data_IF_567742507434
#
_entry.id   IF_567742507434
#
_cell.length_a   1.000
_cell.length_b   1.000
_cell.length_c   1.000
_cell.angle_alpha   90.00
_cell.angle_beta   90.00
_cell.angle_gamma   90.00
#
_symmetry.space_group_name_H-M   'P 1'
#
loop_
_entity.id
_entity.type
_entity.pdbx_description
1 polymer ?
#
# COMPACT_ATOMS: atom_id res chain seq x y z
N UNK A 1 -22.47 9.69 -2.09
CA UNK A 1 -22.21 10.38 -3.94
C UNK A 1 -20.79 9.77 -4.40
N UNK A 2 -20.73 9.73 -6.02
CA UNK A 2 -19.45 9.18 -6.45
C UNK A 2 -18.85 10.35 -6.36
N UNK A 3 -18.76 11.56 -6.64
CA UNK A 3 -18.03 12.56 -7.26
C UNK A 3 -16.99 12.65 -5.48
N UNK A 4 -17.66 12.88 -4.28
CA UNK A 4 -16.81 12.76 -3.03
C UNK A 4 -15.76 11.61 -2.68
N UNK A 5 -16.44 10.48 -3.28
CA UNK A 5 -15.51 9.03 -3.32
C UNK A 5 -14.30 9.42 -3.97
N UNK A 6 -14.76 9.68 -5.50
CA UNK A 6 -13.47 10.19 -6.40
C UNK A 6 -12.60 10.91 -5.48
N UNK A 7 -13.11 11.60 -5.27
CA UNK A 7 -12.52 13.40 -4.61
C UNK A 7 -11.08 13.23 -3.58
N UNK A 8 -12.08 11.67 -2.84
CA UNK A 8 -10.93 11.28 -1.39
C UNK A 8 -10.19 10.20 -1.99
N UNK A 9 -10.38 9.70 -3.18
CA UNK A 9 -9.09 8.86 -3.45
C UNK A 9 -8.25 9.96 -4.17
N UNK A 10 -8.38 10.31 -5.00
CA UNK A 10 -7.29 11.34 -5.78
C UNK A 10 -6.71 12.20 -4.34
N UNK A 11 -6.97 12.32 -3.49
CA UNK A 11 -6.30 12.81 -2.22
C UNK A 11 -5.64 12.57 -1.54
N UNK A 12 -5.90 10.88 -1.32
CA UNK A 12 -5.67 9.66 -0.58
C UNK A 12 -4.25 9.57 -1.56
N UNK A 13 -4.20 9.76 -2.79
CA UNK A 13 -3.30 9.09 -3.82
C UNK A 13 -2.21 10.57 -3.71
N UNK A 14 -2.13 11.52 -3.36
CA UNK A 14 -1.99 12.84 -3.50
C UNK A 14 -1.20 12.80 -1.89
N UNK A 15 -1.56 12.04 -0.97
CA UNK A 15 -1.09 11.94 0.30
C UNK A 15 -0.20 11.12 0.54
N UNK A 16 0.01 9.68 -0.76
CA UNK A 16 0.70 8.50 -0.03
C UNK A 16 2.71 9.61 -0.88
N UNK A 17 2.24 11.03 -1.95
CA UNK A 17 3.40 11.70 -2.16
C UNK A 17 4.61 12.19 -1.09
N UNK A 18 3.83 12.71 -0.33
CA UNK A 18 3.86 13.73 0.80
C UNK A 18 4.85 13.17 1.96
N UNK A 19 6.29 13.25 1.97
CA UNK A 19 6.69 12.56 3.04
C UNK A 19 5.91 12.90 4.48
N UNK A 20 6.00 14.06 4.49
CA UNK A 20 5.17 14.39 6.12
C UNK A 20 4.39 13.63 6.48
N UNK A 21 3.57 13.87 5.54
CA UNK A 21 1.60 13.09 5.84
C UNK A 21 2.02 11.24 6.17
N UNK A 22 3.16 10.80 5.42
CA UNK A 22 3.40 9.50 5.61
C UNK A 22 4.54 8.87 6.44
N UNK A 23 4.70 10.09 7.37
CA UNK A 23 5.76 9.79 8.36
C UNK A 23 4.78 10.01 9.24
N UNK A 24 3.87 10.78 9.08
CA UNK A 24 2.99 11.40 10.21
C UNK A 24 2.28 10.26 11.02
N UNK A 25 1.91 9.37 9.75
CA UNK A 25 1.24 8.18 9.97
C UNK A 25 2.28 7.13 10.79
N UNK A 26 3.44 7.18 11.40
CA UNK A 26 4.19 6.56 12.26
C UNK A 26 4.27 5.29 11.28
N UNK A 27 4.98 5.05 9.66
CA UNK A 27 5.57 4.48 9.01
C UNK A 27 7.37 5.04 8.88
N UNK A 28 8.12 3.81 8.84
CA UNK A 28 9.29 4.32 9.28
C UNK A 28 10.25 3.91 7.92
N UNK A 29 10.07 5.66 7.09
CA UNK A 29 10.71 5.42 6.32
C UNK A 29 11.79 5.89 5.76
N UNK A 30 12.84 6.36 7.08
CA UNK A 30 13.88 6.85 6.98
C UNK A 30 14.44 7.69 5.91
N UNK A 31 15.31 7.89 5.09
CA UNK A 31 15.61 8.63 4.26
C UNK A 31 15.38 8.59 2.75
N UNK A 32 13.98 7.81 2.55
CA UNK A 32 13.78 7.83 1.24
C UNK A 32 13.23 8.50 0.44
N UNK A 33 13.12 8.80 -0.81
CA UNK A 33 12.34 9.51 -1.43
C UNK A 33 11.07 8.70 -1.70
N UNK A 34 9.97 9.78 -1.63
CA UNK A 34 8.65 9.44 -2.26
C UNK A 34 8.44 10.77 -3.12
N UNK A 35 7.64 9.75 -4.43
CA UNK A 35 6.61 8.57 -4.68
C UNK A 35 7.97 7.62 -4.60
N UNK A 36 7.53 5.78 -4.28
CA UNK A 36 8.62 5.15 -4.23
C UNK A 36 7.96 4.22 -5.61
N UNK A 37 8.52 4.51 -6.80
CA UNK A 37 8.57 3.86 -8.17
C UNK A 37 9.70 3.11 -8.39
N UNK A 38 8.81 1.45 -8.60
CA UNK A 38 9.83 0.06 -8.26
C UNK A 38 9.32 -0.33 -10.29
N UNK A 39 10.96 -0.71 -10.32
CA UNK A 39 10.17 -1.64 -11.98
C UNK A 39 10.36 -3.12 -11.75
N UNK A 40 9.64 -3.56 -12.90
CA UNK A 40 9.95 -5.08 -12.56
C UNK A 40 8.98 -6.23 -10.91
N UNK A 41 8.83 -5.83 -10.58
CA UNK A 41 8.45 -5.90 -9.11
C UNK A 41 6.87 -7.18 -9.44
N UNK A 42 6.35 -7.19 -10.74
CA UNK A 42 5.20 -7.77 -10.95
C UNK A 42 5.48 -9.20 -11.27
N UNK A 43 6.78 -9.57 -11.11
CA UNK A 43 7.55 -10.97 -11.75
C UNK A 43 7.42 -11.35 -10.31
N UNK A 44 7.63 -10.80 -9.26
CA UNK A 44 8.13 -11.70 -8.26
C UNK A 44 7.08 -12.47 -7.38
N UNK A 45 7.72 -13.82 -8.29
CA UNK A 45 6.67 -14.57 -7.64
C UNK A 45 6.90 -15.27 -5.76
N UNK A 46 8.12 -15.17 -5.44
CA UNK A 46 8.60 -15.89 -3.98
C UNK A 46 8.03 -14.51 -3.37
N UNK A 47 7.59 -14.54 -1.83
CA UNK A 47 7.76 -13.58 -0.89
C UNK A 47 9.14 -13.56 -0.35
N UNK A 48 9.50 -13.91 -0.53
CA UNK A 48 11.32 -14.15 -0.39
C UNK A 48 12.04 -13.12 -1.32
N UNK A 49 11.61 -13.13 -1.99
CA UNK A 49 11.91 -12.15 -3.47
C UNK A 49 11.18 -10.52 -2.77
N UNK A 50 10.13 -10.52 -2.45
CA UNK A 50 9.54 -9.46 -2.00
C UNK A 50 9.80 -9.01 -0.55
N UNK A 51 10.63 -9.53 0.33
CA UNK A 51 11.17 -9.17 1.17
C UNK A 51 12.37 -8.64 0.80
N UNK A 52 13.31 -9.53 -0.02
CA UNK A 52 14.43 -8.41 -0.31
C UNK A 52 14.45 -7.61 -1.27
N UNK A 53 13.21 -6.86 -1.98
CA UNK A 53 13.26 -5.98 -2.76
C UNK A 53 12.79 -5.20 -1.54
N UNK A 54 11.98 -5.29 -0.63
CA UNK A 54 11.64 -3.87 0.86
C UNK A 54 12.93 -3.33 1.63
N UNK A 55 14.09 -5.01 1.88
CA UNK A 55 14.93 -4.46 2.31
C UNK A 55 16.04 -3.91 1.58
N UNK A 56 16.24 -3.80 0.17
CA UNK A 56 17.02 -3.34 -0.58
C UNK A 56 16.62 -1.73 -0.31
N UNK A 57 15.46 -1.48 -0.83
CA UNK A 57 14.63 0.10 -0.56
C UNK A 57 14.89 0.35 0.63
N UNK A 58 15.38 -0.08 1.61
CA UNK A 58 15.83 0.38 3.00
C UNK A 58 14.20 0.62 3.79
N UNK A 59 13.16 -0.60 3.73
CA UNK A 59 12.18 -0.49 4.49
C UNK A 59 12.28 -1.72 5.57
N UNK A 60 13.68 -2.02 6.13
CA UNK A 60 13.82 -3.01 6.87
C UNK A 60 13.07 -2.80 8.24
N UNK A 61 13.16 -1.56 8.72
CA UNK A 61 12.36 -1.09 9.89
C UNK A 61 10.93 -1.01 9.81
N UNK A 62 10.63 -0.59 8.96
CA UNK A 62 9.08 -1.09 8.54
C UNK A 62 8.38 -2.41 8.41
N UNK A 63 9.35 -3.21 7.97
CA UNK A 63 9.16 -4.23 8.17
C UNK A 63 9.06 -5.19 9.39
N UNK A 64 9.88 -4.81 10.63
CA UNK A 64 10.61 -4.97 11.81
C UNK A 64 9.36 -4.27 12.72
N UNK A 65 8.84 -3.19 12.27
CA UNK A 65 7.50 -2.32 12.93
C UNK A 65 6.34 -3.35 12.75
N UNK A 66 6.10 -3.82 11.46
CA UNK A 66 4.41 -4.53 10.55
C UNK A 66 4.83 -6.17 11.28
N UNK A 67 5.77 -6.85 11.37
CA UNK A 67 6.02 -8.10 12.52
C UNK A 67 5.36 -8.58 13.10
N UNK A 68 5.66 -7.19 14.23
CA UNK A 68 4.37 -6.97 16.08
C UNK A 68 2.99 -7.48 15.60
N UNK A 69 2.39 -8.58 15.94
CA UNK A 69 0.83 -8.70 15.66
C UNK A 69 0.47 -8.78 17.47
N UNK A 70 -0.54 -8.08 17.85
CA UNK A 70 -0.71 -7.44 19.06
C UNK A 70 -2.31 -8.56 19.46
N UNK A 71 -2.88 -9.00 20.52
CA UNK A 71 -3.90 -9.67 20.41
C UNK A 71 -5.08 -8.66 20.97
N UNK A 72 -6.00 -8.70 20.43
CA UNK A 72 -7.10 -7.60 20.35
C UNK A 72 -7.62 -7.56 21.94
N UNK A 73 -8.48 -6.38 22.40
CA UNK A 73 -8.50 -6.31 23.62
C UNK A 73 -10.28 -6.57 23.47
N UNK A 74 -10.71 -7.03 24.76
CA UNK A 74 -12.28 -7.21 24.69
C UNK A 74 -12.98 -8.55 23.64
N UNK A 75 -14.26 -9.04 23.54
CA UNK A 75 -14.66 -9.92 23.27
C UNK A 75 -14.56 -9.93 22.10
N UNK A 76 -14.18 -9.62 21.23
CA UNK A 76 -13.61 -9.80 19.99
C UNK A 76 -12.29 -10.89 19.60
N UNK A 77 -12.00 -10.93 20.27
CA UNK A 77 -10.72 -12.46 20.39
C UNK A 77 -11.40 -13.43 20.85
N UNK A 78 -12.73 -13.60 20.96
CA UNK A 78 -13.53 -14.69 20.86
C UNK A 78 -14.22 -15.46 19.68
N UNK A 79 -14.82 -13.69 19.01
CA UNK A 79 -15.12 -13.77 17.60
C UNK A 79 -14.38 -14.35 16.41
N UNK A 80 -13.13 -14.89 16.19
CA UNK A 80 -12.17 -15.13 15.57
C UNK A 80 -11.28 -14.01 15.45
N UNK A 81 -11.60 -12.68 15.56
CA UNK A 81 -10.38 -11.40 15.16
C UNK A 81 -9.46 -11.53 16.23
N UNK A 82 -8.93 -12.26 17.08
CA UNK A 82 -7.73 -12.81 17.91
C UNK A 82 -7.01 -11.28 17.94
N UNK A 83 -6.12 -11.21 16.61
CA UNK A 83 -4.70 -10.36 16.15
C UNK A 83 -5.12 -9.18 15.66
N UNK A 84 -4.49 -8.32 15.88
CA UNK A 84 -4.10 -7.10 15.06
C UNK A 84 -3.01 -7.07 14.77
N UNK A 85 -2.94 -6.66 12.91
CA UNK A 85 -1.72 -6.13 12.50
C UNK A 85 -1.97 -4.74 12.13
N UNK A 86 -0.37 -4.65 12.15
CA UNK A 86 -0.06 -3.07 11.80
C UNK A 86 -0.07 -2.96 10.11
N UNK A 87 -1.02 -2.04 9.41
CA UNK A 87 -0.63 -1.93 8.73
C UNK A 87 0.55 -1.48 7.67
N UNK A 88 1.12 -1.98 6.90
CA UNK A 88 2.22 -1.27 6.47
C UNK A 88 2.41 -0.96 4.55
N UNK A 89 3.37 -1.42 3.90
CA UNK A 89 3.36 -0.92 2.96
C UNK A 89 1.81 -1.69 1.67
N UNK A 90 1.49 -0.49 0.85
CA UNK A 90 0.74 -1.12 -0.27
C UNK A 90 1.76 -1.18 -1.65
N UNK A 91 2.04 -2.27 -2.02
CA UNK A 91 2.40 -2.61 -3.39
C UNK A 91 1.18 -2.16 -4.58
N UNK A 92 1.07 -1.00 -5.68
CA UNK A 92 0.17 -0.87 -6.58
C UNK A 92 0.80 -1.65 -7.67
N UNK A 93 0.12 -2.36 -8.09
CA UNK A 93 0.46 -3.32 -9.86
C UNK A 93 -0.49 -3.06 -10.56
N UNK A 94 -0.13 -2.87 -11.89
CA UNK A 94 -0.99 -2.41 -13.39
C UNK A 94 -2.17 -3.57 -13.17
N UNK A 95 -2.04 -4.71 -13.30
CA UNK A 95 -3.22 -5.81 -13.33
C UNK A 95 -2.80 -6.98 -12.38
N UNK A 96 -3.26 -7.94 -12.44
CA UNK A 96 -3.60 -9.37 -11.82
C UNK A 96 -2.20 -10.23 -12.02
N UNK A 97 -1.26 -9.69 -11.01
CA UNK A 97 0.45 -10.47 -11.62
C UNK A 97 0.97 -11.17 -9.94
N UNK A 98 1.44 -12.34 -9.91
CA UNK A 98 2.43 -12.90 -9.35
C UNK A 98 2.44 -11.61 -8.13
N UNK A 99 3.34 -10.61 -7.87
CA UNK A 99 3.18 -10.16 -6.67
C UNK A 99 2.11 -9.86 -5.76
N UNK A 100 0.74 -9.77 -6.23
CA UNK A 100 -0.65 -10.00 -5.52
C UNK A 100 -0.45 -11.24 -4.42
N UNK A 101 0.22 -12.38 -5.35
CA UNK A 101 -0.03 -13.90 -4.05
C UNK A 101 1.27 -13.21 -3.17
N UNK A 102 2.05 -13.31 -3.57
CA UNK A 102 3.44 -12.87 -2.64
C UNK A 102 3.58 -12.34 -2.23
N UNK A 103 3.16 -11.16 -2.63
CA UNK A 103 2.89 -9.76 -0.98
C UNK A 103 2.24 -9.96 0.17
N UNK A 104 0.69 -11.44 -0.05
CA UNK A 104 0.46 -11.08 0.77
C UNK A 104 1.22 -12.34 1.89
N UNK A 105 1.79 -13.03 1.41
CA UNK A 105 2.88 -13.72 2.08
C UNK A 105 3.26 -12.95 3.59
N UNK A 106 3.34 -12.02 3.08
CA UNK A 106 3.88 -10.77 4.46
C UNK A 106 3.24 -10.22 5.34
N UNK A 107 3.45 -10.63 6.71
CA UNK A 107 2.20 -9.76 7.28
C UNK A 107 2.36 -8.24 7.20
N UNK A 108 0.73 -7.84 7.24
CA UNK A 108 0.64 -6.31 6.92
C UNK A 108 0.90 -5.85 5.77
N UNK A 109 1.71 -6.52 4.64
CA UNK A 109 1.85 -5.72 3.03
C UNK A 109 1.07 -6.11 2.54
N UNK A 110 0.19 -5.35 1.51
CA UNK A 110 -0.86 -5.66 0.91
C UNK A 110 -0.52 -5.31 -1.12
N UNK A 111 -1.28 -5.53 -1.36
CA UNK A 111 -0.55 -5.72 -3.24
C UNK A 111 -2.01 -5.65 -3.68
N UNK A 112 -2.38 -4.43 -4.60
CA UNK A 112 -3.22 -4.46 -5.14
C UNK A 112 -3.54 -4.22 -6.85
N UNK A 113 -3.95 -3.96 -8.01
CA UNK A 113 -4.04 -3.23 -9.27
C UNK A 113 -4.80 -2.16 -8.79
N UNK A 114 -3.91 -1.18 -10.01
CA UNK A 114 -4.58 -0.25 -10.16
C UNK A 114 -5.94 0.59 -10.54
N UNK A 115 -6.77 -0.66 -10.80
CA UNK A 115 -7.77 -0.60 -11.40
C UNK A 115 -8.96 -0.74 -10.41
N UNK A 116 -8.25 -1.78 -8.98
CA UNK A 116 -9.05 -2.08 -7.91
C UNK A 116 -8.80 -1.23 -6.75
N UNK A 117 -7.83 0.17 -7.07
CA UNK A 117 -7.51 1.10 -5.54
C UNK A 117 -8.78 1.55 -5.12
N UNK A 118 -8.78 1.88 -3.92
CA UNK A 118 -9.94 2.52 -2.93
C UNK A 118 -9.09 2.98 -1.72
N UNK A 119 -10.02 4.17 -1.53
CA UNK A 119 -9.99 4.81 -0.17
C UNK A 119 -9.31 4.00 1.35
N UNK A 120 -9.84 3.14 0.99
CA UNK A 120 -9.72 2.05 2.56
C UNK A 120 -8.64 1.39 2.89
N UNK A 121 -7.89 1.28 1.25
CA UNK A 121 -6.39 0.78 0.94
C UNK A 121 -5.51 1.52 1.25
N UNK A 122 -5.61 3.16 0.96
CA UNK A 122 -4.35 4.38 0.97
C UNK A 122 -4.39 4.88 1.99
N UNK A 123 -6.19 5.05 2.89
CA UNK A 123 -6.24 6.00 4.07
C UNK A 123 -7.27 5.02 5.04
N UNK A 124 -6.42 3.72 5.41
CA UNK A 124 -6.54 2.38 6.54
C UNK A 124 -7.22 3.42 7.83
N UNK A 125 -8.54 3.40 8.28
CA UNK A 125 -8.67 4.15 9.11
C UNK A 125 -8.87 5.59 9.38
N UNK A 126 -9.57 6.10 8.09
CA UNK A 126 -9.53 7.38 7.70
C UNK A 126 -8.24 8.46 7.75
N UNK A 127 -6.80 7.73 8.23
CA UNK A 127 -6.11 8.66 7.94
C UNK A 127 -5.21 8.26 6.86
N UNK A 128 -4.39 9.67 6.50
CA UNK A 128 -4.26 9.69 5.03
C UNK A 128 -2.52 9.00 4.45
N UNK A 129 -2.30 8.87 3.50
CA UNK A 129 -0.44 8.67 3.76
C UNK A 129 -0.13 7.40 4.66
N UNK A 130 -0.82 6.48 3.34
CA UNK A 130 -0.07 5.08 3.66
C UNK A 130 1.26 4.89 2.74
N UNK A 131 2.41 4.48 3.13
CA UNK A 131 3.47 3.97 2.35
C UNK A 131 2.71 2.67 1.53
N UNK A 132 3.20 3.33 -0.06
CA UNK A 132 2.71 3.65 -0.98
C UNK A 132 3.74 2.52 -2.05
N UNK A 133 4.26 1.61 -2.43
CA UNK A 133 5.15 1.61 -3.80
C UNK A 133 4.31 1.58 -5.03
N UNK A 134 4.36 2.08 -5.88
CA UNK A 134 4.29 2.11 -7.00
C UNK A 134 5.24 1.10 -8.05
N UNK A 135 3.89 0.41 -8.98
CA UNK A 135 5.20 -0.42 -10.43
C UNK A 135 5.08 0.71 -11.27
N UNK A 136 6.08 0.71 -12.01
CA UNK A 136 6.43 1.85 -13.50
C UNK A 136 5.27 1.22 -14.50
N UNK A 137 4.46 0.32 -14.43
CA UNK A 137 3.32 -0.25 -15.23
C UNK A 137 2.39 0.08 -14.87
N UNK A 138 1.93 0.66 -13.38
CA UNK A 138 0.83 0.80 -12.50
C UNK A 138 0.84 2.31 -13.31
N UNK A 139 1.94 3.14 -13.06
CA UNK A 139 1.65 4.43 -13.19
C UNK A 139 1.61 4.75 -15.12
N UNK A 140 2.05 4.01 -15.46
CA UNK A 140 1.81 3.97 -16.89
C UNK A 140 0.10 3.52 -17.57
N UNK A 141 -0.21 2.30 -16.82
CA UNK A 141 -1.82 2.61 -17.05
C UNK A 141 -2.59 3.44 -15.97
N UNK A 142 -2.61 3.81 -15.21
CA UNK A 142 -3.11 5.11 -14.73
C UNK A 142 -3.11 6.31 -15.62
N UNK A 143 -1.78 6.74 -16.17
CA UNK A 143 -2.08 7.54 -17.11
C UNK A 143 -3.04 7.36 -18.31
N UNK A 144 -2.59 6.46 -18.94
CA UNK A 144 -2.89 5.80 -20.45
C UNK A 144 -4.62 5.57 -20.25
N UNK A 145 -5.67 5.09 -19.16
CA UNK A 145 -6.54 5.28 -18.65
C UNK A 145 -7.38 5.71 -18.69
N UNK A 146 -6.23 7.23 -18.36
CA UNK A 146 -6.58 8.31 -17.48
C UNK A 146 -7.97 8.33 -16.25
N UNK A 147 -7.46 6.67 -15.29
CA UNK A 147 -7.77 6.50 -14.45
C UNK A 147 -7.61 7.70 -13.50
N UNK A 148 -9.18 7.80 -12.56
CA UNK A 148 -9.37 8.99 -11.48
C UNK A 148 -8.93 10.50 -12.27
N UNK A 149 -8.57 10.88 -13.42
CA UNK A 149 -8.97 11.81 -13.62
C UNK A 149 -10.34 12.23 -13.50
N UNK A 150 -10.47 13.99 -13.96
CA UNK A 150 -11.73 14.34 -14.32
C UNK A 150 -12.73 14.46 -15.29
N UNK A 151 -11.84 13.92 -16.38
CA UNK A 151 -11.91 13.58 -17.72
C UNK A 151 -13.03 12.67 -17.33
N UNK A 152 -14.57 12.32 -17.96
CA UNK A 152 -14.91 11.41 -18.78
C UNK A 152 -14.87 11.22 -19.53
N UNK A 153 -14.33 9.27 -19.56
CA UNK A 153 -14.61 8.59 -21.28
C UNK A 153 -15.94 8.81 -22.11
#
# INVERSE_FOLDING_TARGET
NKKEKLLALRSAIAATIMKDVVSRRNHKIGNISLPLIVESAEILKKTKEVKGLLEKLGLTDELKRIKERKIRAGKGKNRGRKYKVKKGPLFVASSDCSLLKSAKGLLGVEAVPVKNLNVTLLAPGGKPGRLTIWTKEAVQEMGKDKLFTGEKK
#
